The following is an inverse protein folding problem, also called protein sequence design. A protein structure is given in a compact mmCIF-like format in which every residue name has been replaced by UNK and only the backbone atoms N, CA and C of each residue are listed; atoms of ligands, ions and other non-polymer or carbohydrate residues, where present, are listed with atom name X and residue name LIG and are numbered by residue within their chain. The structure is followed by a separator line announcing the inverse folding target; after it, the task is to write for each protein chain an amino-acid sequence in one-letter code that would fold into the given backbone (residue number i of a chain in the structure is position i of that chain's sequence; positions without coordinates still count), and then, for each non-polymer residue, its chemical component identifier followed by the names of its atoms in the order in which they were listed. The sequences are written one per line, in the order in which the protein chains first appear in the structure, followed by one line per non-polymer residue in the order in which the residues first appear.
data_IF_434724892421
#
_entry.id   IF_434724892421
#
_cell.length_a   1.000
_cell.length_b   1.000
_cell.length_c   1.000
_cell.angle_alpha   90.00
_cell.angle_beta   90.00
_cell.angle_gamma   90.00
#
_symmetry.space_group_name_H-M   'P 1'
#
loop_
_entity.id
_entity.type
_entity.pdbx_description
1 polymer ?
#
# COMPACT_ATOMS: atom_id res chain seq x y z
N UNK A 1 3.08 12.94 12.96
CA UNK A 1 3.78 12.46 13.62
C UNK A 1 2.78 10.97 13.55
N UNK A 2 4.21 9.79 13.24
CA UNK A 2 3.52 8.52 12.39
C UNK A 2 2.99 7.92 13.67
N UNK A 3 2.48 7.90 14.91
CA UNK A 3 1.88 7.41 15.67
C UNK A 3 -0.11 7.85 15.89
N UNK A 4 0.04 8.88 14.69
CA UNK A 4 -1.13 9.23 14.20
C UNK A 4 -1.92 8.38 13.21
N UNK A 5 -1.65 7.50 12.82
CA UNK A 5 -1.46 6.14 12.25
C UNK A 5 -2.24 4.98 12.85
N UNK A 6 -1.80 4.99 14.22
CA UNK A 6 -2.53 4.03 14.96
C UNK A 6 -3.74 4.56 15.85
N UNK A 7 -3.45 5.66 15.85
CA UNK A 7 -5.23 6.53 16.54
C UNK A 7 -5.90 6.13 15.36
N UNK A 8 -5.65 6.48 13.93
CA UNK A 8 -6.52 6.47 12.81
C UNK A 8 -6.89 5.01 12.69
N UNK A 9 -6.18 4.06 12.76
CA UNK A 9 -6.52 2.32 12.56
C UNK A 9 -7.46 2.31 14.07
N UNK A 10 -7.23 2.35 15.07
CA UNK A 10 -8.06 2.70 16.28
C UNK A 10 -9.38 2.87 15.93
N UNK A 11 -9.76 4.16 15.68
CA UNK A 11 -10.79 4.96 15.17
C UNK A 11 -11.81 4.15 14.42
N UNK A 12 -10.68 4.02 13.25
CA UNK A 12 -11.63 3.25 12.55
C UNK A 12 -11.94 1.82 13.09
N UNK A 13 -11.40 0.98 13.91
CA UNK A 13 -11.87 0.20 14.38
C UNK A 13 -13.01 0.24 15.56
N UNK A 14 -12.97 1.26 16.21
CA UNK A 14 -14.30 1.56 17.45
C UNK A 14 -15.52 2.77 16.27
N UNK A 15 -15.25 2.66 14.81
CA UNK A 15 -16.49 3.26 14.26
C UNK A 15 -16.63 5.14 14.48
N UNK A 16 -15.34 5.56 15.04
CA UNK A 16 -15.40 6.67 14.85
C UNK A 16 -15.20 7.35 13.72
N UNK A 17 -15.69 8.52 13.61
CA UNK A 17 -15.50 9.21 11.97
C UNK A 17 -14.39 9.86 12.23
N UNK A 18 -13.64 9.58 10.77
CA UNK A 18 -12.52 9.73 10.38
C UNK A 18 -12.27 10.57 9.12
N UNK A 19 -11.61 11.83 9.08
CA UNK A 19 -11.82 12.91 8.24
C UNK A 19 -10.78 13.58 7.77
N UNK A 20 -10.01 13.99 6.64
CA UNK A 20 -8.69 14.32 5.73
C UNK A 20 -8.90 15.83 5.40
N UNK A 21 -8.57 16.70 5.73
CA UNK A 21 -8.71 18.11 5.66
C UNK A 21 -7.08 18.66 5.42
N UNK A 22 -6.29 19.48 4.59
CA UNK A 22 -5.48 20.38 4.52
C UNK A 22 -4.55 20.29 4.89
N UNK A 23 -3.99 18.04 5.01
CA UNK A 23 -2.90 17.66 5.66
C UNK A 23 -3.12 17.02 7.08
N UNK A 24 -4.41 17.05 7.47
CA UNK A 24 -4.86 16.95 8.81
C UNK A 24 -5.97 16.20 8.97
N UNK A 25 -5.61 15.14 9.96
CA UNK A 25 -6.67 14.61 10.26
C UNK A 25 -7.35 14.63 11.31
N UNK A 26 -8.52 14.31 11.15
CA UNK A 26 -9.68 14.55 12.72
C UNK A 26 -10.30 13.88 12.66
N UNK A 27 -10.72 13.43 13.91
CA UNK A 27 -11.27 12.22 14.68
C UNK A 27 -12.68 12.88 15.27
N UNK A 28 -13.68 12.30 14.89
CA UNK A 28 -14.94 13.02 15.73
C UNK A 28 -16.11 12.10 16.43
N UNK A 29 -16.40 12.16 17.65
CA UNK A 29 -17.28 10.61 18.50
C UNK A 29 -16.56 10.41 19.23
N UNK A 30 -15.26 10.62 19.77
CA UNK A 30 -14.06 10.33 20.60
C UNK A 30 -14.73 10.69 22.29
N UNK A 31 -14.78 9.96 23.11
CA UNK A 31 -14.80 10.76 23.95
C UNK A 31 -13.58 11.34 24.99
N UNK A 32 -13.60 12.32 25.72
CA UNK A 32 -12.43 12.81 26.64
C UNK A 32 -11.56 11.85 26.90
N UNK A 33 -11.50 10.77 27.61
CA UNK A 33 -11.45 9.49 27.82
C UNK A 33 -10.88 9.24 27.06
N UNK A 34 -10.79 8.47 25.83
CA UNK A 34 -10.50 8.09 24.59
C UNK A 34 -9.35 8.86 24.23
N UNK A 35 -9.51 10.08 24.50
CA UNK A 35 -8.64 11.54 23.37
C UNK A 35 -7.16 11.21 24.91
N UNK A 36 -7.62 11.33 25.78
CA UNK A 36 -6.23 11.35 27.14
C UNK A 36 -5.57 9.51 26.61
N UNK A 37 -6.38 8.77 26.31
CA UNK A 37 -5.66 7.04 26.03
C UNK A 37 -4.62 7.57 25.16
N UNK A 38 -5.42 8.04 23.88
CA UNK A 38 -4.61 8.30 22.57
C UNK A 38 -3.54 8.72 22.95
N UNK A 39 -3.02 9.96 23.99
CA UNK A 39 -2.71 10.74 24.48
C UNK A 39 -0.98 9.98 24.84
N UNK A 40 -1.83 8.92 25.74
CA UNK A 40 -1.18 8.61 26.96
C UNK A 40 -0.48 7.73 25.94
N UNK A 41 -0.98 6.63 25.80
CA UNK A 41 -0.30 5.44 24.35
C UNK A 41 0.35 5.92 23.22
N UNK A 42 -0.34 6.75 22.96
CA UNK A 42 0.81 6.37 21.54
C UNK A 42 1.50 8.30 21.17
N UNK A 43 1.47 8.62 22.17
CA UNK A 43 2.10 10.21 22.61
C UNK A 43 1.79 10.82 20.89
N UNK A 44 0.55 11.32 20.92
CA UNK A 44 0.35 11.95 19.93
C UNK A 44 -0.62 13.29 20.16
N UNK A 45 -0.29 14.40 19.63
CA UNK A 45 -0.56 15.85 19.62
C UNK A 45 -2.43 15.48 19.79
N UNK A 46 -3.12 16.14 20.65
CA UNK A 46 -4.73 16.11 20.08
C UNK A 46 -4.75 17.49 20.12
N UNK A 47 -5.80 18.49 19.37
CA UNK A 47 -6.27 19.79 19.05
C UNK A 47 -7.66 19.50 19.29
N UNK A 48 -8.45 20.34 19.69
CA UNK A 48 -9.80 20.50 19.57
C UNK A 48 -10.21 21.44 18.91
N UNK A 49 -11.22 20.61 18.06
CA UNK A 49 -11.75 21.94 16.87
C UNK A 49 -13.16 21.84 16.71
N UNK A 50 -13.90 22.59 16.59
CA UNK A 50 -15.62 22.29 15.63
C UNK A 50 -15.79 22.24 14.78
N UNK A 51 -14.57 22.47 13.45
CA UNK A 51 -14.55 22.32 12.30
C UNK A 51 -15.12 20.76 11.42
N UNK A 52 -16.21 20.83 11.15
CA UNK A 52 -16.40 19.65 10.39
C UNK A 52 -15.62 19.69 8.73
N UNK A 53 -15.33 18.25 8.49
CA UNK A 53 -15.09 18.01 6.96
C UNK A 53 -15.30 16.53 7.06
N UNK A 54 -15.10 16.46 5.54
CA UNK A 54 -15.89 15.18 4.84
C UNK A 54 -15.15 14.36 5.30
N UNK A 55 -15.81 13.29 5.85
CA UNK A 55 -15.60 11.66 6.03
C UNK A 55 -14.71 10.86 5.36
N UNK A 56 -13.91 10.87 5.51
CA UNK A 56 -13.02 9.30 4.82
C UNK A 56 -13.52 7.99 5.34
N UNK A 57 -13.70 7.07 4.47
CA UNK A 57 -14.20 5.76 4.69
C UNK A 57 -12.83 4.73 4.99
N UNK A 58 -12.67 3.89 5.84
CA UNK A 58 -11.85 3.15 5.83
C UNK A 58 -11.53 2.12 4.82
N UNK A 59 -9.88 2.51 4.28
CA UNK A 59 -9.87 1.80 3.07
C UNK A 59 -9.70 0.43 3.46
N UNK A 60 -9.95 -0.53 2.41
CA UNK A 60 -9.87 -2.10 2.38
C UNK A 60 -8.34 -1.70 1.78
N UNK A 61 -7.61 -2.61 2.19
CA UNK A 61 -6.15 -3.28 1.72
C UNK A 61 -5.75 -4.02 1.54
N UNK A 62 -5.29 -4.02 0.00
CA UNK A 62 -4.60 -5.73 -0.26
C UNK A 62 -3.19 -5.35 -0.74
N UNK A 63 -2.22 -6.51 -0.15
CA UNK A 63 -0.85 -6.45 0.09
C UNK A 63 -0.17 -7.49 -1.03
N UNK A 64 0.31 -7.33 -2.23
CA UNK A 64 0.59 -8.62 -3.01
C UNK A 64 1.44 -9.45 -2.23
N UNK A 65 1.32 -10.80 -1.96
CA UNK A 65 2.77 -11.51 -1.46
C UNK A 65 2.14 -12.67 -2.73
N UNK A 66 3.92 -12.26 -3.61
CA UNK A 66 4.33 -13.27 -4.15
C UNK A 66 5.01 -14.78 -3.67
N UNK A 67 5.02 -15.53 -4.35
CA UNK A 67 5.16 -17.19 -4.00
C UNK A 67 6.85 -17.15 -3.99
N UNK A 68 7.17 -15.99 -4.44
CA UNK A 68 9.30 -15.56 -4.68
C UNK A 68 8.94 -15.19 -3.64
N UNK A 69 10.37 -15.23 -3.45
CA UNK A 69 10.98 -14.08 -1.47
C UNK A 69 10.78 -13.07 -1.64
N UNK A 70 10.25 -12.26 -1.00
CA UNK A 70 9.98 -10.96 -0.58
C UNK A 70 10.71 -10.15 0.82
N UNK A 71 11.61 -9.49 0.40
CA UNK A 71 11.93 -9.02 2.21
C UNK A 71 11.12 -8.08 2.09
N UNK A 72 11.30 -7.25 1.03
CA UNK A 72 10.52 -6.02 1.41
C UNK A 72 9.11 -5.73 1.50
N UNK A 73 8.20 -6.91 1.04
CA UNK A 73 6.85 -7.61 1.25
C UNK A 73 6.59 -7.77 2.98
N UNK A 74 7.73 -8.36 3.75
CA UNK A 74 7.81 -8.60 4.48
C UNK A 74 8.25 -8.16 5.81
N UNK A 75 8.65 -6.78 5.34
CA UNK A 75 8.83 -5.75 5.80
C UNK A 75 7.57 -4.87 5.92
N UNK A 76 7.09 -4.10 5.05
CA UNK A 76 5.96 -3.70 5.03
C UNK A 76 4.41 -4.20 5.43
N UNK A 77 4.58 -5.71 5.22
CA UNK A 77 3.50 -5.99 6.86
C UNK A 77 4.05 -6.09 8.01
N UNK A 78 5.20 -6.33 8.46
CA UNK A 78 5.55 -6.01 9.61
C UNK A 78 5.08 -4.44 10.15
N UNK A 79 5.66 -3.17 9.57
CA UNK A 79 5.18 -2.03 9.34
C UNK A 79 3.43 -2.07 10.00
N UNK A 80 2.53 -2.54 8.78
CA UNK A 80 1.23 -2.31 9.04
C UNK A 80 1.32 -2.89 9.91
N UNK A 81 1.58 -4.40 10.46
CA UNK A 81 1.03 -4.60 11.84
C UNK A 81 1.21 -3.77 12.91
N UNK A 82 2.33 -3.31 12.79
CA UNK A 82 2.97 -2.14 14.19
C UNK A 82 2.04 -1.26 14.38
N UNK A 83 1.63 -0.69 13.23
CA UNK A 83 0.37 0.45 13.44
C UNK A 83 -1.11 0.12 12.95
N UNK A 84 -0.80 -1.62 13.48
CA UNK A 84 -2.90 -1.88 13.37
C UNK A 84 -3.09 -2.13 12.49
N UNK A 85 -3.32 -1.39 11.31
CA UNK A 85 -3.73 -1.44 10.04
C UNK A 85 -3.78 -2.62 9.13
N UNK A 86 -5.12 -3.01 8.99
CA UNK A 86 -6.05 -4.13 8.37
C UNK A 86 -5.36 -4.05 6.94
N UNK A 87 -5.15 -5.30 6.49
CA UNK A 87 -4.87 -5.32 5.60
C UNK A 87 -5.00 -7.56 5.02
N UNK A 88 -5.25 -7.78 3.75
CA UNK A 88 -5.60 -8.94 3.33
C UNK A 88 -4.63 -9.31 2.40
N UNK A 89 -3.67 -10.10 2.18
CA UNK A 89 -2.67 -10.64 1.66
C UNK A 89 -2.98 -11.24 0.40
N UNK A 90 -2.93 -10.50 -0.75
CA UNK A 90 -3.08 -11.48 -1.99
C UNK A 90 -2.35 -12.16 -2.58
N UNK A 91 -2.60 -13.29 -3.12
CA UNK A 91 -2.08 -14.12 -4.09
C UNK A 91 -1.98 -14.20 -5.54
N UNK A 92 -1.21 -14.81 -6.62
CA UNK A 92 -1.29 -14.70 -7.49
C UNK A 92 -2.50 -15.12 -8.53
N UNK A 93 -3.44 -15.74 -7.37
CA UNK A 93 -4.85 -16.51 -8.04
C UNK A 93 -5.84 -14.91 -7.33
N UNK A 94 -5.71 -14.33 -6.81
CA UNK A 94 -6.88 -13.52 -6.60
C UNK A 94 -6.87 -12.07 -7.69
N UNK A 95 -5.50 -11.86 -8.22
CA UNK A 95 -4.96 -11.08 -9.25
C UNK A 95 -5.93 -11.44 -10.62
N UNK A 96 -5.46 -13.42 -10.88
CA UNK A 96 -6.02 -13.92 -12.23
C UNK A 96 -7.87 -13.86 -11.89
N UNK A 97 -8.33 -14.04 -11.04
CA UNK A 97 -9.53 -13.74 -10.85
C UNK A 97 -10.24 -12.60 -11.08
N UNK A 98 -9.76 -11.74 -10.36
CA UNK A 98 -10.13 -10.29 -10.30
C UNK A 98 -11.25 -9.83 -9.69
N UNK A 99 -12.17 -8.95 -10.26
CA UNK A 99 -12.99 -8.17 -9.44
C UNK A 99 -12.36 -7.64 -8.19
N UNK A 100 -11.12 -7.18 -8.26
CA UNK A 100 -10.51 -6.34 -7.46
C UNK A 100 -11.05 -5.17 -6.73
N UNK A 101 -11.94 -4.22 -7.21
CA UNK A 101 -12.50 -3.15 -7.28
C UNK A 101 -14.22 -3.65 -6.35
N UNK A 102 -14.25 -4.49 -6.32
CA UNK A 102 -15.11 -4.87 -5.59
C UNK A 102 -15.00 -5.00 -4.04
N UNK A 103 -13.75 -5.34 -4.06
CA UNK A 103 -13.16 -6.02 -2.64
C UNK A 103 -12.44 -5.16 -1.78
N UNK A 104 -11.07 -3.96 -2.73
CA UNK A 104 -10.37 -3.51 -2.54
C UNK A 104 -10.30 -2.12 -3.30
N UNK A 105 -9.88 -1.45 -1.88
CA UNK A 105 -9.66 0.07 -2.63
C UNK A 105 -8.08 0.64 -2.71
N UNK A 106 -7.46 -0.43 -2.36
CA UNK A 106 -5.63 -0.15 -1.84
C UNK A 106 -5.50 -0.89 -2.32
N UNK A 107 -3.92 -1.46 -2.89
CA UNK A 107 -3.30 -2.71 -3.53
C UNK A 107 -2.02 -1.79 -3.44
N UNK A 108 -1.04 -2.38 -2.13
CA UNK A 108 0.22 -2.29 -1.85
C UNK A 108 0.92 -3.52 -2.80
N UNK A 109 2.09 -2.94 -3.56
CA UNK A 109 3.38 -4.14 -4.17
C UNK A 109 4.60 -3.44 -3.52
N UNK A 110 4.46 -4.48 -2.60
CA UNK A 110 6.24 -4.19 -1.93
C UNK A 110 7.28 -3.92 -3.43
N UNK A 111 8.88 -4.28 -3.63
CA UNK A 111 9.90 -4.17 -4.22
C UNK A 111 9.78 -5.37 -4.76
N UNK A 112 9.50 -5.81 -5.80
CA UNK A 112 9.45 -6.71 -6.65
C UNK A 112 9.92 -6.63 -8.05
N UNK A 113 10.43 -7.39 -8.56
CA UNK A 113 10.77 -7.75 -9.87
C UNK A 113 9.69 -7.48 -10.78
N UNK A 114 9.67 -7.14 -12.13
CA UNK A 114 7.80 -7.29 -13.13
C UNK A 114 8.12 -8.70 -13.63
N UNK A 115 9.34 -9.49 -14.00
CA UNK A 115 9.59 -10.47 -14.12
C UNK A 115 8.71 -11.69 -12.99
N UNK A 116 9.31 -11.34 -11.82
CA UNK A 116 9.02 -12.02 -10.97
C UNK A 116 6.92 -11.67 -10.18
N UNK A 117 6.55 -10.58 -10.77
CA UNK A 117 5.14 -10.39 -10.24
C UNK A 117 4.60 -11.19 -11.48
N UNK A 118 5.18 -11.09 -12.83
CA UNK A 118 3.71 -11.62 -13.84
C UNK A 118 4.23 -13.23 -14.24
N UNK A 119 5.70 -13.72 -14.37
CA UNK A 119 6.01 -14.54 -14.34
C UNK A 119 6.00 -15.70 -12.97
N UNK A 120 6.52 -15.33 -12.17
CA UNK A 120 6.88 -15.99 -10.60
C UNK A 120 7.64 -16.99 -11.00
N UNK A 121 7.59 -18.29 -10.26
CA UNK A 121 8.47 -19.61 -10.28
C UNK A 121 8.29 -20.10 -12.07
N UNK A 122 8.95 -20.14 -12.58
CA UNK A 122 8.99 -20.86 -14.12
C UNK A 122 8.61 -22.70 -13.87
N UNK A 123 7.69 -23.31 -14.59
CA UNK A 123 7.07 -24.66 -14.31
C UNK A 123 8.54 -25.83 -14.03
N UNK A 124 8.16 -26.25 -12.89
CA UNK A 124 9.25 -27.19 -12.52
C UNK A 124 9.87 -26.96 -11.30
N UNK A 125 10.41 -25.72 -10.93
CA UNK A 125 11.12 -24.77 -9.92
C UNK A 125 10.72 -24.67 -8.74
N UNK A 126 9.02 -24.89 -8.77
CA UNK A 126 8.39 -24.85 -6.88
C UNK A 126 7.06 -26.06 -7.48
N UNK A 127 6.37 -26.72 -6.16
CA UNK A 127 5.62 -27.29 -6.72
C UNK A 127 4.18 -26.33 -7.36
N UNK A 128 3.62 -27.11 -8.12
CA UNK A 128 2.58 -26.49 -9.30
C UNK A 128 1.97 -25.33 -8.18
N UNK A 129 1.41 -25.91 -7.67
CA UNK A 129 0.32 -24.84 -6.25
C UNK A 129 0.96 -23.24 -6.40
N UNK A 130 2.38 -23.22 -6.52
CA UNK A 130 3.35 -21.85 -6.27
C UNK A 130 3.80 -21.28 -7.75
N UNK A 131 3.99 -22.08 -8.60
CA UNK A 131 4.54 -21.90 -10.56
C UNK A 131 3.69 -20.58 -10.41
N UNK A 132 4.09 -19.78 -11.37
CA UNK A 132 3.66 -18.57 -12.19
C UNK A 132 3.31 -17.30 -11.56
N UNK A 133 3.35 -16.22 -11.72
CA UNK A 133 2.96 -14.83 -11.30
C UNK A 133 1.68 -14.45 -11.27
N UNK A 134 1.13 -13.36 -11.58
CA UNK A 134 -0.01 -12.84 -11.77
C UNK A 134 -0.78 -13.14 -13.34
N UNK A 135 0.48 -13.12 -14.14
CA UNK A 135 0.08 -13.39 -15.68
C UNK A 135 -0.28 -11.99 -16.46
N UNK A 136 -0.44 -12.11 -17.50
CA UNK A 136 -1.35 -11.29 -18.30
C UNK A 136 -2.73 -11.12 -18.23
N UNK A 137 -3.28 -12.03 -17.45
CA UNK A 137 -4.93 -11.66 -16.99
C UNK A 137 -4.65 -11.24 -15.75
N UNK A 138 -4.02 -11.26 -14.75
CA UNK A 138 -3.47 -10.31 -13.64
C UNK A 138 -3.14 -8.93 -13.64
N UNK A 139 -2.28 -8.40 -15.07
CA UNK A 139 -2.32 -7.26 -15.34
C UNK A 139 -3.34 -6.51 -15.98
N UNK A 140 -4.12 -7.23 -16.37
CA UNK A 140 -5.76 -6.99 -16.90
C UNK A 140 -6.39 -6.38 -15.84
N UNK A 141 -6.63 -7.19 -15.58
CA UNK A 141 -7.66 -7.78 -14.02
C UNK A 141 -7.05 -5.89 -13.38
N UNK A 142 -5.87 -5.80 -13.10
CA UNK A 142 -5.04 -4.38 -12.22
C UNK A 142 -5.48 -3.13 -12.78
N UNK A 143 -5.07 -3.72 -14.29
CA UNK A 143 -5.32 -2.16 -15.04
C UNK A 143 -6.99 -1.77 -15.01
N UNK A 144 -7.90 -2.54 -14.95
CA UNK A 144 -8.87 -2.62 -14.91
C UNK A 144 -9.62 -2.06 -13.13
N UNK A 145 -8.88 -2.47 -11.97
CA UNK A 145 -9.11 -2.06 -10.94
C UNK A 145 -8.59 -0.54 -10.76
N UNK A 146 -7.28 -0.30 -11.28
CA UNK A 146 -7.18 1.20 -11.56
C UNK A 146 -7.99 2.25 -12.26
N UNK A 147 -8.48 1.96 -13.38
CA UNK A 147 -9.50 2.27 -14.32
C UNK A 147 -10.73 2.81 -13.58
N UNK A 148 -10.97 1.49 -13.29
CA UNK A 148 -12.56 1.77 -12.28
C UNK A 148 -12.40 2.23 -10.34
N UNK A 149 -10.97 3.61 -10.52
CA UNK A 149 -10.68 4.04 -9.31
C UNK A 149 -10.29 3.36 -8.12
N UNK A 150 -9.65 2.19 -8.31
CA UNK A 150 -8.87 1.67 -7.44
C UNK A 150 -7.02 2.62 -7.26
N UNK A 151 -6.82 2.41 -5.73
CA UNK A 151 -5.48 2.84 -5.80
C UNK A 151 -4.29 1.78 -5.95
N UNK A 152 -3.38 1.77 -6.94
CA UNK A 152 -2.13 0.94 -6.89
C UNK A 152 -0.63 1.72 -6.35
N UNK A 153 -0.05 1.08 -5.18
CA UNK A 153 0.80 1.71 -4.46
C UNK A 153 1.88 0.86 -4.79
N UNK A 154 3.17 1.31 -5.87
CA UNK A 154 4.06 -0.05 -6.05
C UNK A 154 5.28 0.56 -5.62
N UNK A 155 6.22 -0.06 -5.05
CA UNK A 155 7.28 0.60 -4.33
C UNK A 155 8.85 0.06 -5.04
N UNK A 156 9.54 0.80 -5.26
CA UNK A 156 10.76 0.32 -5.82
C UNK A 156 10.84 -0.10 -7.03
N UNK A 157 10.91 -1.36 -7.36
CA UNK A 157 11.07 -2.27 -8.56
C UNK A 157 9.96 -2.39 -9.00
N UNK A 158 8.70 -2.45 -8.09
CA UNK A 158 7.38 -2.73 -8.64
C UNK A 158 6.90 -1.79 -9.24
N UNK A 159 7.33 -0.44 -9.40
CA UNK A 159 7.02 0.85 -10.04
C UNK A 159 7.56 0.85 -11.46
N UNK A 160 8.75 -0.07 -11.52
CA UNK A 160 8.81 -0.12 -13.06
C UNK A 160 7.70 -1.19 -13.60
N UNK A 161 7.51 -1.94 -13.06
CA UNK A 161 6.30 -2.89 -13.17
C UNK A 161 4.63 -2.22 -13.71
N UNK A 162 4.45 -0.93 -12.93
CA UNK A 162 3.25 -0.57 -12.96
C UNK A 162 3.54 0.64 -14.46
N UNK A 163 5.05 1.19 -14.74
CA UNK A 163 5.00 2.16 -15.92
C UNK A 163 5.38 1.09 -17.00
N UNK A 164 5.65 -0.67 -17.18
CA UNK A 164 5.55 -0.92 -18.15
C UNK A 164 4.05 -1.78 -18.24
N UNK A 165 3.65 -2.49 -17.50
CA UNK A 165 2.47 -3.33 -17.86
C UNK A 165 1.48 -2.49 -17.94
N UNK A 166 1.27 -1.51 -17.79
CA UNK A 166 -0.21 -0.38 -17.62
C UNK A 166 0.13 0.72 -18.15
N UNK A 167 1.23 0.88 -19.11
CA UNK A 167 1.85 1.77 -19.98
C UNK A 167 1.54 3.33 -19.40
N UNK A 168 1.65 3.84 -18.55
CA UNK A 168 1.62 4.73 -17.87
C UNK A 168 3.11 6.16 -18.66
N UNK A 169 2.55 6.88 -18.84
CA UNK A 169 2.86 8.11 -19.70
C UNK A 169 4.13 8.65 -18.79
N UNK A 170 5.01 8.26 -18.02
CA UNK A 170 6.23 7.96 -17.11
C UNK A 170 7.19 7.28 -17.77
N UNK A 171 8.41 7.55 -17.27
CA UNK A 171 9.84 6.73 -17.33
C UNK A 171 10.36 7.05 -15.84
N UNK A 172 11.20 5.59 -15.34
CA UNK A 172 12.24 6.04 -14.65
C UNK A 172 13.45 6.80 -15.18
N UNK A 173 13.82 7.91 -14.70
CA UNK A 173 14.97 8.74 -14.87
C UNK A 173 16.12 8.34 -14.75
N UNK A 174 16.35 7.16 -13.78
CA UNK A 174 17.48 6.53 -13.34
C UNK A 174 17.69 5.22 -13.72
N UNK A 175 16.84 4.85 -14.65
CA UNK A 175 16.78 3.37 -15.13
C UNK A 175 18.38 3.19 -16.02
N UNK A 176 18.82 1.90 -15.87
CA UNK A 176 20.37 1.85 -16.65
C UNK A 176 21.07 2.82 -16.74
N UNK A 177 21.57 3.97 -15.01
CA UNK A 177 22.96 4.39 -14.89
C UNK A 177 23.36 3.49 -14.42
N UNK A 178 25.18 3.82 -14.04
CA UNK A 178 25.67 2.90 -13.49
C UNK A 178 25.66 3.63 -12.26
N UNK A 179 26.07 2.78 -10.90
CA UNK A 179 26.57 3.13 -9.58
C UNK A 179 27.23 4.62 -9.37
N UNK A 180 28.06 4.74 -10.26
CA UNK A 180 29.11 5.67 -9.94
C UNK A 180 28.22 6.99 -10.24
N UNK A 181 26.54 6.95 -11.13
CA UNK A 181 26.41 8.18 -11.92
C UNK A 181 25.03 8.19 -10.99
N UNK A 182 24.40 7.28 -10.36
CA UNK A 182 23.62 7.38 -9.49
C UNK A 182 23.45 6.08 -8.03
N UNK A 183 23.48 6.49 -6.62
CA UNK A 183 22.97 5.26 -5.76
C UNK A 183 22.65 6.12 -4.68
N UNK A 184 21.45 5.52 -4.38
CA UNK A 184 21.05 5.86 -2.78
C UNK A 184 21.09 4.46 -2.28
N UNK A 185 21.65 4.73 -1.38
CA UNK A 185 21.85 3.03 -0.04
C UNK A 185 21.15 3.12 0.85
N UNK A 186 19.36 3.03 0.66
CA UNK A 186 19.02 3.05 1.84
C UNK A 186 18.71 4.48 2.75
N UNK A 187 19.04 5.96 1.95
CA UNK A 187 18.97 6.90 2.45
C UNK A 187 17.57 7.46 2.46
N UNK A 188 17.15 8.55 3.59
CA UNK A 188 15.62 9.20 3.86
C UNK A 188 16.05 10.18 2.93
N UNK A 189 15.47 10.66 1.84
CA UNK A 189 15.62 11.73 0.86
C UNK A 189 13.89 12.50 1.23
N UNK A 190 14.20 14.17 1.01
CA UNK A 190 13.06 15.15 0.73
C UNK A 190 12.95 14.67 -0.65
N UNK A 191 11.46 14.28 -0.88
CA UNK A 191 11.41 14.73 -2.07
C UNK A 191 10.36 15.93 -2.46
N UNK A 192 9.89 16.42 -3.44
CA UNK A 192 9.15 17.21 -4.13
C UNK A 192 7.89 16.82 -5.24
N UNK A 193 6.81 16.79 -4.32
CA UNK A 193 5.91 16.31 -6.28
C UNK A 193 5.14 17.50 -6.88
N UNK A 194 4.79 17.45 -8.36
CA UNK A 194 4.61 18.24 -8.55
C UNK A 194 3.39 18.02 -9.51
#
# INVERSE_FOLDING_TARGET
ENNTFRVLAEAWGKGYKVSYTNQKYSVSGASNTQLRQWINDFAVNIILTSKSSKTTVKPRIGIYRPWTASMDMGWTRWLLDNFEIEYIGLRNSDFIVGNLKDKYDVILMASERESSIINGYATGQAPPRYEGGISDQGVRNLDEFVSKGGTLVCMNQSSEFAINALHLPVKDAVKGLKRQDFFTGGSIMGVTIN
#
